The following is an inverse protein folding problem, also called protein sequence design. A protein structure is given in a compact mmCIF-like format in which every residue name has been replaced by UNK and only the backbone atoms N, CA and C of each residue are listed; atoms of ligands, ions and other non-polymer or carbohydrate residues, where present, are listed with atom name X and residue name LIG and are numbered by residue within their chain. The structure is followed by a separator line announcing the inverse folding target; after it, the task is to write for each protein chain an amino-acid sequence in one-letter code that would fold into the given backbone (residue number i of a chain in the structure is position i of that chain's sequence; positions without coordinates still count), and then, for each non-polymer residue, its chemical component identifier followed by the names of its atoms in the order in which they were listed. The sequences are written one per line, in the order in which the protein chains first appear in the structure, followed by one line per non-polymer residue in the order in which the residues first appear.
data_IF_928081423156
#
_entry.id   IF_928081423156
#
_cell.length_a   1.000
_cell.length_b   1.000
_cell.length_c   1.000
_cell.angle_alpha   90.00
_cell.angle_beta   90.00
_cell.angle_gamma   90.00
#
_symmetry.space_group_name_H-M   'P 1'
#
loop_
_entity.id
_entity.type
_entity.pdbx_description
1 polymer ?
#
# COMPACT_ATOMS: atom_id res chain seq x y z
N UNK A 1 -5.88 -3.02 -21.85
CA UNK A 1 -5.39 -1.35 -21.12
C UNK A 1 -4.51 -1.47 -20.94
N UNK A 2 -3.56 -0.22 -21.30
CA UNK A 2 -2.30 -0.36 -20.61
C UNK A 2 -2.80 0.77 -19.23
N UNK A 3 -1.93 0.78 -17.82
CA UNK A 3 -2.18 1.24 -16.73
C UNK A 3 -0.98 2.20 -16.64
N UNK A 4 -0.92 3.13 -16.99
CA UNK A 4 0.41 4.28 -17.26
C UNK A 4 1.15 4.48 -15.60
N UNK A 5 0.48 4.07 -14.11
CA UNK A 5 0.67 4.07 -13.36
C UNK A 5 1.16 3.06 -12.43
N UNK A 6 0.54 1.72 -13.17
CA UNK A 6 0.58 0.43 -12.02
C UNK A 6 2.28 0.18 -12.98
N UNK A 7 2.81 -0.56 -11.89
CA UNK A 7 3.65 -1.04 -12.05
C UNK A 7 3.80 -2.95 -11.57
N UNK A 8 3.64 -3.97 -12.66
CA UNK A 8 3.93 -4.93 -11.32
C UNK A 8 5.47 -5.55 -11.31
N UNK A 9 5.90 -5.99 -10.33
CA UNK A 9 7.71 -6.57 -10.69
C UNK A 9 7.44 -7.26 -10.02
N UNK A 10 8.21 -9.13 -10.61
CA UNK A 10 8.17 -10.28 -9.91
C UNK A 10 7.05 -10.44 -10.23
N UNK A 11 6.67 -11.80 -9.27
CA UNK A 11 5.43 -12.88 -9.82
C UNK A 11 4.21 -12.33 -8.93
N UNK A 12 4.44 -11.04 -7.98
CA UNK A 12 2.81 -10.68 -7.14
C UNK A 12 2.14 -10.80 -7.97
N UNK A 13 1.84 -10.95 -9.45
CA UNK A 13 0.28 -10.68 -10.49
C UNK A 13 0.93 -11.00 -11.52
N UNK A 14 -0.04 -11.31 -12.31
CA UNK A 14 0.03 -11.17 -13.61
C UNK A 14 -0.26 -10.08 -14.23
N UNK A 15 0.02 -9.49 -14.83
CA UNK A 15 -0.64 -8.74 -16.29
C UNK A 15 -1.48 -8.69 -16.28
N UNK A 16 -1.79 -9.52 -17.05
CA UNK A 16 -3.30 -9.91 -17.47
C UNK A 16 -4.53 -9.75 -16.39
N UNK A 17 -4.08 -9.48 -15.38
CA UNK A 17 -5.81 -9.93 -14.32
C UNK A 17 -5.91 -8.53 -14.57
N UNK A 18 -4.93 -7.38 -14.79
CA UNK A 18 -5.55 -5.79 -14.24
C UNK A 18 -6.55 -5.89 -15.84
N UNK A 19 -6.19 -5.81 -16.97
CA UNK A 19 -7.23 -5.91 -18.14
C UNK A 19 -8.46 -6.55 -18.02
N UNK A 20 -8.99 -7.26 -17.19
CA UNK A 20 -9.97 -8.02 -16.49
C UNK A 20 -10.60 -8.27 -15.06
N UNK A 21 -10.28 -7.05 -14.41
CA UNK A 21 -10.02 -7.46 -13.13
C UNK A 21 -11.48 -7.09 -12.96
N UNK A 22 -12.70 -6.13 -13.49
CA UNK A 22 -14.02 -6.09 -13.38
C UNK A 22 -14.92 -7.64 -13.56
N UNK A 23 -14.33 -8.38 -13.91
CA UNK A 23 -15.17 -10.20 -14.22
C UNK A 23 -14.33 -10.81 -13.22
N UNK A 24 -13.30 -10.74 -12.76
CA UNK A 24 -12.26 -11.49 -11.85
C UNK A 24 -13.37 -12.12 -10.57
N UNK A 25 -12.62 -13.10 -10.20
CA UNK A 25 -13.58 -13.51 -8.81
C UNK A 25 -13.37 -12.63 -7.80
N UNK A 26 -14.23 -12.23 -7.26
CA UNK A 26 -14.12 -11.59 -5.61
C UNK A 26 -14.46 -9.89 -6.22
N UNK A 27 -14.73 -9.70 -7.27
CA UNK A 27 -14.88 -8.26 -7.22
C UNK A 27 -17.07 -7.59 -7.54
N UNK A 28 -17.52 -8.96 -7.02
CA UNK A 28 -18.63 -8.44 -6.66
C UNK A 28 -19.04 -7.57 -5.46
N UNK A 29 -20.11 -6.39 -5.26
CA UNK A 29 -20.59 -5.92 -4.21
C UNK A 29 -20.77 -6.40 -2.98
N UNK A 30 -20.90 -7.70 -2.61
CA UNK A 30 -20.60 -8.29 -1.08
C UNK A 30 -19.37 -8.21 -0.69
N UNK A 31 -18.71 -8.43 -1.89
CA UNK A 31 -17.22 -8.86 -1.63
C UNK A 31 -16.04 -7.83 -1.17
N UNK A 32 -17.23 -6.33 -1.54
CA UNK A 32 -16.80 -5.10 -0.92
C UNK A 32 -17.12 -4.96 0.24
N UNK A 33 -18.15 -5.63 1.45
CA UNK A 33 -18.87 -5.71 2.03
C UNK A 33 -20.29 -4.04 1.70
N UNK A 34 -20.99 -4.57 0.30
CA UNK A 34 -21.42 -3.43 0.13
C UNK A 34 -23.03 -4.14 -0.22
N UNK A 35 -23.88 -3.57 0.70
CA UNK A 35 -25.27 -4.18 1.41
C UNK A 35 -25.93 -3.67 0.29
N UNK A 36 -27.46 -4.10 0.09
CA UNK A 36 -28.53 -3.52 -0.26
C UNK A 36 -28.62 -2.76 -1.55
N UNK A 37 -27.25 -3.30 -2.63
CA UNK A 37 -27.80 -2.92 -3.73
C UNK A 37 -26.76 -1.86 -4.53
N UNK A 38 -25.89 -1.76 -3.33
CA UNK A 38 -24.80 -0.63 -3.96
C UNK A 38 -23.78 -1.09 -5.19
N UNK A 39 -23.36 -1.17 -6.25
CA UNK A 39 -22.50 -1.40 -7.31
C UNK A 39 -20.70 -1.07 -6.47
N UNK A 40 -19.99 -1.44 -7.44
CA UNK A 40 -18.54 -1.05 -7.01
C UNK A 40 -18.31 0.09 -7.66
N UNK A 41 -18.89 0.33 -8.90
CA UNK A 41 -18.42 1.44 -9.60
C UNK A 41 -18.81 2.55 -8.87
N UNK A 42 -19.98 3.11 -8.28
CA UNK A 42 -20.80 4.05 -8.16
C UNK A 42 -19.66 4.60 -6.38
N UNK A 43 -19.33 3.46 -5.63
CA UNK A 43 -18.21 3.44 -4.64
C UNK A 43 -17.04 4.16 -5.04
N UNK A 44 -16.44 3.72 -6.31
CA UNK A 44 -14.86 4.25 -6.59
C UNK A 44 -15.00 5.27 -7.14
N UNK A 45 -16.26 5.73 -7.75
CA UNK A 45 -16.49 7.04 -8.24
C UNK A 45 -16.51 7.92 -7.06
N UNK A 46 -17.48 7.24 -5.63
CA UNK A 46 -17.20 8.64 -5.02
C UNK A 46 -16.20 8.81 -4.27
N UNK A 47 -15.34 7.28 -3.89
CA UNK A 47 -13.90 6.89 -3.21
C UNK A 47 -12.91 8.14 -4.43
N UNK A 48 -13.11 8.13 -5.40
CA UNK A 48 -12.51 9.02 -6.47
C UNK A 48 -12.36 10.63 -6.42
N UNK A 49 -13.90 10.91 -6.09
CA UNK A 49 -13.84 12.36 -5.62
C UNK A 49 -13.30 12.85 -4.36
N UNK A 50 -13.60 12.05 -3.72
CA UNK A 50 -13.21 12.41 -2.27
C UNK A 50 -11.58 12.17 -2.20
N UNK A 51 -11.22 11.10 -2.62
CA UNK A 51 -9.21 11.08 -2.99
C UNK A 51 -8.86 12.23 -4.09
N UNK A 52 -10.00 12.99 -4.34
CA UNK A 52 -9.15 14.05 -5.51
C UNK A 52 -9.50 15.38 -4.32
N UNK A 53 -10.13 15.73 -3.68
CA UNK A 53 -10.38 16.65 -2.81
C UNK A 53 -9.20 16.52 -1.55
N UNK A 54 -8.96 15.21 -0.65
CA UNK A 54 -7.72 15.18 -0.46
C UNK A 54 -6.38 15.39 -0.51
N UNK A 55 -6.38 14.98 -2.37
CA UNK A 55 -4.95 15.48 -2.78
C UNK A 55 -4.67 16.79 -2.93
N UNK A 56 -5.98 17.42 -3.41
CA UNK A 56 -6.11 18.95 -3.56
C UNK A 56 -5.41 19.92 -2.34
N UNK A 57 -6.06 19.48 -0.90
CA UNK A 57 -5.79 19.80 0.33
C UNK A 57 -4.44 19.84 0.83
N UNK A 58 -3.89 18.42 0.68
CA UNK A 58 -2.26 18.27 0.73
C UNK A 58 -1.37 19.06 0.10
N UNK A 59 -1.66 18.95 -1.56
CA UNK A 59 -0.99 19.62 -2.25
C UNK A 59 -0.86 20.92 -1.75
N UNK A 60 -1.99 21.82 -1.79
CA UNK A 60 -1.95 23.34 -0.91
C UNK A 60 -1.28 23.60 0.58
N UNK A 61 -1.31 22.58 1.14
CA UNK A 61 -0.41 22.43 2.57
C UNK A 61 1.14 22.07 2.16
N UNK A 62 1.23 21.21 1.77
CA UNK A 62 2.98 21.29 0.94
C UNK A 62 3.10 22.64 0.52
N UNK A 63 2.91 23.17 -0.50
CA UNK A 63 2.94 24.76 -0.83
C UNK A 63 3.53 25.69 0.09
N UNK A 64 2.78 25.32 1.38
CA UNK A 64 2.79 26.55 3.11
C UNK A 64 4.29 26.11 3.46
N UNK A 65 4.76 25.28 3.16
CA UNK A 65 6.10 24.10 3.54
C UNK A 65 7.57 24.37 3.01
N UNK A 66 8.46 24.36 3.74
CA UNK A 66 9.68 25.16 3.36
C UNK A 66 10.02 23.29 2.28
N UNK A 67 10.87 23.95 1.62
CA UNK A 67 11.12 22.96 0.68
C UNK A 67 12.05 21.67 1.14
N UNK A 68 12.79 21.64 1.83
CA UNK A 68 13.43 21.19 2.77
C UNK A 68 12.95 19.93 3.48
N UNK A 69 11.64 20.58 3.89
CA UNK A 69 10.94 19.63 5.20
C UNK A 69 10.26 18.74 4.11
N UNK A 70 10.38 17.09 5.08
CA UNK A 70 10.06 16.02 4.47
C UNK A 70 8.54 15.34 4.45
N UNK A 71 7.98 16.56 5.24
CA UNK A 71 6.53 16.57 5.41
C UNK A 71 6.06 15.44 5.74
N UNK A 72 6.04 14.57 7.06
CA UNK A 72 5.87 13.04 7.07
C UNK A 72 4.51 13.43 7.80
N UNK A 73 4.30 14.52 8.27
CA UNK A 73 3.20 14.61 9.43
C UNK A 73 1.97 15.13 8.68
N UNK A 74 2.31 15.85 7.36
CA UNK A 74 1.24 16.24 6.44
C UNK A 74 1.03 15.32 5.53
N UNK A 75 2.02 14.35 4.78
CA UNK A 75 1.80 13.41 4.36
C UNK A 75 0.72 11.69 4.79
N UNK A 76 1.11 12.16 6.41
CA UNK A 76 0.06 10.44 7.05
C UNK A 76 -0.94 11.49 7.39
N UNK A 77 -1.24 12.87 8.34
CA UNK A 77 -2.26 12.95 7.99
C UNK A 77 -3.32 13.58 7.16
N UNK A 78 -3.18 14.00 5.94
CA UNK A 78 -4.06 14.95 4.67
C UNK A 78 -3.50 14.10 3.42
N UNK A 79 -2.63 12.91 3.81
CA UNK A 79 -3.04 12.37 2.47
C UNK A 79 -3.33 11.11 2.60
N UNK A 80 -2.28 10.07 3.03
CA UNK A 80 -1.96 8.67 3.30
C UNK A 80 -3.16 8.04 3.59
N UNK A 81 -3.56 8.23 4.94
CA UNK A 81 -4.70 7.49 5.99
C UNK A 81 -5.86 7.66 5.79
N UNK A 82 -6.32 9.26 5.36
CA UNK A 82 -7.05 9.54 4.42
C UNK A 82 -7.86 8.55 3.09
N UNK A 83 -6.64 8.48 2.26
CA UNK A 83 -7.11 7.95 1.28
C UNK A 83 -7.13 6.14 1.41
N UNK A 84 -6.40 5.38 2.48
CA UNK A 84 -6.29 4.10 2.49
C UNK A 84 -7.62 4.55 3.12
N UNK A 85 -8.15 5.20 3.98
CA UNK A 85 -9.92 5.38 4.88
C UNK A 85 -10.85 5.22 3.71
N UNK A 86 -10.67 5.64 2.73
CA UNK A 86 -11.76 5.44 1.91
C UNK A 86 -11.75 3.81 1.15
N UNK A 87 -10.36 3.37 1.31
CA UNK A 87 -10.16 1.70 0.92
C UNK A 87 -10.16 1.01 2.04
N UNK A 88 -11.33 1.68 3.29
CA UNK A 88 -11.94 0.77 4.39
C UNK A 88 -10.74 0.25 5.72
N UNK A 89 -9.49 0.75 5.39
CA UNK A 89 -8.37 0.81 6.13
C UNK A 89 -8.83 1.46 7.97
N UNK A 90 -8.76 0.76 8.62
CA UNK A 90 -8.33 1.73 9.85
C UNK A 90 -7.05 1.03 10.54
N UNK A 91 -6.25 2.81 10.87
CA UNK A 91 -5.11 2.68 11.13
C UNK A 91 -4.42 3.57 12.35
N UNK A 92 -3.56 2.63 12.91
CA UNK A 92 -3.35 3.20 13.83
C UNK A 92 -1.73 3.37 13.90
N UNK A 93 -1.59 4.09 14.84
CA UNK A 93 0.13 4.90 14.84
C UNK A 93 0.97 4.25 15.53
N UNK A 94 2.16 3.16 15.73
CA UNK A 94 2.71 2.26 16.46
C UNK A 94 4.02 2.96 16.68
N UNK A 95 3.87 3.84 18.04
CA UNK A 95 4.77 4.70 18.71
C UNK A 95 5.83 3.73 19.04
N UNK A 96 5.94 2.52 19.06
CA UNK A 96 6.79 1.57 19.24
C UNK A 96 7.14 0.38 18.18
N UNK A 97 8.95 0.51 17.78
CA UNK A 97 9.46 -0.41 16.94
C UNK A 97 8.77 -2.25 17.20
N UNK A 98 8.44 -3.19 16.16
CA UNK A 98 8.26 -4.57 16.61
C UNK A 98 9.95 -5.16 16.77
N UNK A 99 9.99 -6.18 17.80
CA UNK A 99 11.47 -6.65 18.23
C UNK A 99 11.32 -8.21 17.43
N UNK A 100 12.37 -8.04 16.43
CA UNK A 100 12.44 -9.61 15.95
C UNK A 100 14.20 -9.58 15.64
N UNK A 101 14.49 -10.88 16.22
CA UNK A 101 15.44 -12.01 15.99
C UNK A 101 16.62 -10.78 16.73
N UNK A 102 16.31 -9.81 17.46
CA UNK A 102 17.37 -8.77 18.23
C UNK A 102 17.25 -7.49 17.76
N UNK A 103 16.79 -6.96 16.35
CA UNK A 103 16.57 -5.96 15.84
C UNK A 103 15.32 -5.30 15.72
N UNK A 104 15.01 -3.73 16.45
CA UNK A 104 13.64 -3.06 15.88
C UNK A 104 13.70 -2.79 14.93
N UNK A 105 12.00 -2.83 14.29
CA UNK A 105 11.58 -2.20 13.38
C UNK A 105 10.47 -1.93 13.24
N UNK A 106 11.10 -0.24 12.71
CA UNK A 106 10.11 0.99 13.08
C UNK A 106 9.13 1.44 11.81
N UNK A 107 8.03 -0.06 12.41
CA UNK A 107 7.02 -0.19 11.09
C UNK A 107 5.79 1.02 12.06
N UNK A 108 5.55 2.51 10.71
CA UNK A 108 5.36 3.39 11.66
C UNK A 108 3.97 3.12 11.58
N UNK A 109 2.89 2.20 11.26
CA UNK A 109 1.53 2.23 11.16
C UNK A 109 1.02 1.12 11.48
N UNK A 110 -0.14 0.31 11.48
CA UNK A 110 -0.99 -0.76 11.34
C UNK A 110 -2.69 -0.94 11.05
N UNK A 111 -2.86 -1.57 10.36
CA UNK A 111 -4.23 -1.70 10.20
C UNK A 111 -4.86 -2.56 11.35
N UNK A 112 -6.15 -1.94 11.76
CA UNK A 112 -6.73 -2.57 13.15
C UNK A 112 -7.98 -3.32 13.06
N UNK A 113 -8.88 -2.80 12.33
CA UNK A 113 -10.36 -3.28 11.99
C UNK A 113 -10.23 -4.89 11.20
N UNK A 114 -9.94 -4.68 9.96
CA UNK A 114 -9.62 -6.39 9.22
C UNK A 114 -8.17 -6.25 9.17
N UNK A 115 -7.64 -7.89 9.62
CA UNK A 115 -6.21 -8.09 9.61
C UNK A 115 -5.29 -7.00 10.43
N UNK A 116 -4.08 -7.06 10.48
CA UNK A 116 -3.05 -6.39 11.28
C UNK A 116 -2.24 -5.76 10.23
N UNK A 117 -2.27 -5.63 9.17
CA UNK A 117 -1.50 -5.31 8.03
C UNK A 117 -0.68 -4.23 8.24
N UNK A 118 0.79 -4.57 8.51
CA UNK A 118 1.95 -3.49 8.29
C UNK A 118 1.56 -2.52 7.51
N UNK A 119 1.91 -1.01 7.92
CA UNK A 119 1.82 0.14 6.81
C UNK A 119 3.13 1.07 7.50
N UNK A 120 3.80 1.04 6.45
CA UNK A 120 4.85 1.93 6.86
C UNK A 120 4.69 3.47 5.75
N UNK A 121 4.85 4.68 6.49
CA UNK A 121 4.62 5.65 5.72
C UNK A 121 5.66 7.02 6.14
N UNK A 122 6.70 7.29 5.36
CA UNK A 122 7.41 8.35 5.31
C UNK A 122 7.19 9.37 4.51
N UNK A 123 7.94 10.80 4.67
CA UNK A 123 7.41 11.49 4.05
C UNK A 123 7.83 11.76 2.50
N UNK A 124 6.35 12.69 2.19
CA UNK A 124 6.62 12.94 0.74
C UNK A 124 7.69 13.56 0.21
N UNK A 125 8.67 14.57 0.75
CA UNK A 125 9.72 15.19 0.37
C UNK A 125 10.81 14.37 1.11
N UNK A 126 10.64 13.07 1.36
CA UNK A 126 11.87 12.53 2.14
C UNK A 126 12.81 12.41 0.56
N UNK A 127 14.14 12.69 0.67
CA UNK A 127 14.91 13.16 -0.48
C UNK A 127 15.40 11.38 -0.56
N UNK A 128 15.27 10.60 0.15
CA UNK A 128 15.66 8.97 0.21
C UNK A 128 14.71 8.18 -0.80
N UNK A 129 13.42 8.89 -0.86
CA UNK A 129 12.28 7.97 -1.35
C UNK A 129 12.20 6.60 -0.57
N UNK A 130 11.90 5.47 -1.53
CA UNK A 130 11.42 4.46 -0.62
C UNK A 130 12.47 3.22 -0.90
N UNK A 131 13.38 3.91 -1.90
CA UNK A 131 14.98 2.70 -2.12
C UNK A 131 16.07 3.30 -1.59
N UNK A 132 16.31 3.83 -1.61
CA UNK A 132 17.32 4.64 -0.80
C UNK A 132 17.36 4.48 0.67
N UNK A 133 18.93 3.97 1.38
CA UNK A 133 18.99 4.59 2.55
C UNK A 133 18.93 5.93 2.87
N UNK A 134 18.08 6.65 4.42
CA UNK A 134 18.49 8.00 4.29
C UNK A 134 19.89 8.11 5.03
N UNK A 135 19.82 9.02 4.40
CA UNK A 135 21.58 9.93 4.90
C UNK A 135 21.68 10.01 6.41
N UNK A 136 20.68 10.70 6.55
CA UNK A 136 20.55 11.21 8.19
C UNK A 136 19.88 10.46 8.98
N UNK A 137 20.53 10.11 10.10
CA UNK A 137 19.53 9.30 11.04
C UNK A 137 18.52 9.91 11.37
N UNK A 138 17.69 9.23 11.83
CA UNK A 138 16.35 9.56 12.01
C UNK A 138 15.97 10.82 13.25
N UNK A 139 15.32 12.26 13.65
CA UNK A 139 15.68 12.50 14.56
C UNK A 139 15.50 11.65 16.45
N UNK A 140 14.65 11.13 16.10
CA UNK A 140 14.71 9.58 17.25
C UNK A 140 14.99 8.45 17.25
N UNK A 141 16.47 8.68 17.03
CA UNK A 141 16.53 7.00 16.56
C UNK A 141 16.10 6.08 17.75
N UNK A 142 15.47 5.11 16.95
CA UNK A 142 15.29 3.92 17.75
C UNK A 142 16.19 2.52 17.78
N UNK A 143 16.54 2.58 19.45
CA UNK A 143 18.28 1.93 19.23
C UNK A 143 17.97 0.08 18.90
N UNK A 144 18.78 -0.11 18.35
CA UNK A 144 18.53 -1.36 17.26
C UNK A 144 17.66 -1.18 15.98
N UNK A 145 17.24 -0.32 15.78
CA UNK A 145 16.89 0.17 14.34
C UNK A 145 17.74 -0.26 12.99
N UNK A 146 17.34 -1.39 12.22
CA UNK A 146 18.14 -1.14 11.30
C UNK A 146 18.22 0.12 10.04
N UNK A 147 19.11 0.54 9.82
CA UNK A 147 19.41 1.37 8.27
C UNK A 147 19.14 0.84 7.32
N UNK A 148 17.56 1.20 6.93
CA UNK A 148 17.19 0.51 5.39
C UNK A 148 16.45 1.57 4.70
N UNK A 149 16.19 1.32 3.13
CA UNK A 149 15.12 2.24 2.82
C UNK A 149 13.84 1.49 3.61
N UNK A 150 13.01 2.61 2.92
CA UNK A 150 11.76 2.23 3.46
C UNK A 150 10.76 1.03 3.31
N UNK A 151 11.18 0.78 2.34
CA UNK A 151 11.02 -0.85 1.33
C UNK A 151 11.59 -1.91 1.94
N UNK A 152 13.10 -1.97 1.83
CA UNK A 152 14.02 -2.70 2.20
C UNK A 152 13.56 -3.45 4.44
N UNK A 153 12.88 -2.20 4.41
CA UNK A 153 12.14 -2.43 6.28
C UNK A 153 10.85 -3.32 6.38
N UNK A 154 10.42 -2.56 5.72
CA UNK A 154 9.10 -3.84 5.55
C UNK A 154 9.21 -5.00 4.78
N UNK A 155 9.80 -5.15 3.75
CA UNK A 155 10.25 -6.18 3.09
C UNK A 155 10.69 -7.12 4.12
N UNK A 156 11.84 -6.67 5.11
CA UNK A 156 12.43 -7.48 6.02
C UNK A 156 11.83 -7.84 6.95
N UNK A 157 10.78 -7.02 7.20
CA UNK A 157 9.89 -7.58 8.39
C UNK A 157 8.94 -7.96 8.15
N UNK A 158 8.24 -8.18 7.01
CA UNK A 158 7.55 -9.51 6.59
C UNK A 158 8.32 -10.42 6.24
N UNK A 159 9.43 -10.29 6.08
CA UNK A 159 10.31 -12.34 5.68
C UNK A 159 10.47 -12.92 7.06
N UNK A 160 10.23 -11.99 8.74
CA UNK A 160 10.74 -12.28 9.57
C UNK A 160 9.36 -12.35 10.53
N UNK A 161 8.23 -12.23 10.03
CA UNK A 161 6.66 -12.25 10.60
C UNK A 161 5.70 -12.95 10.14
N UNK A 162 4.74 -12.99 11.04
CA UNK A 162 3.17 -13.76 10.53
C UNK A 162 2.71 -13.16 9.36
N UNK A 163 2.90 -11.79 9.13
CA UNK A 163 2.26 -11.10 7.82
C UNK A 163 2.79 -11.32 6.81
N UNK A 164 1.58 -11.82 5.67
CA UNK A 164 2.45 -12.29 4.22
C UNK A 164 2.27 -11.13 3.34
N UNK A 165 1.59 -10.06 3.92
CA UNK A 165 1.46 -8.43 3.49
C UNK A 165 1.80 -7.48 3.56
N UNK A 166 2.03 -6.19 3.41
CA UNK A 166 2.43 -4.90 3.93
C UNK A 166 2.63 -4.03 2.98
N UNK A 167 1.84 -3.03 3.51
CA UNK A 167 2.02 -1.39 2.63
C UNK A 167 3.61 -0.48 3.06
N UNK A 168 3.88 -0.06 1.86
CA UNK A 168 5.16 0.97 2.16
C UNK A 168 4.45 2.10 1.30
N UNK A 169 4.98 3.03 1.50
CA UNK A 169 4.44 4.70 0.54
C UNK A 169 5.16 5.68 1.52
N UNK A 170 5.51 7.06 0.22
CA UNK A 170 5.74 8.32 0.54
C UNK A 170 4.98 9.10 0.36
N UNK A 171 3.93 8.68 0.12
CA UNK A 171 2.15 9.43 -0.27
C UNK A 171 2.79 9.69 -2.06
N UNK A 172 3.75 9.41 -2.84
CA UNK A 172 3.97 9.75 -3.91
C UNK A 172 3.94 8.45 -4.87
N UNK A 173 4.44 6.73 -4.27
CA UNK A 173 4.27 6.31 -4.50
C UNK A 173 3.94 5.24 -3.50
N UNK A 174 2.96 4.14 -3.57
CA UNK A 174 2.62 3.16 -2.93
C UNK A 174 2.50 1.90 -3.48
N UNK A 175 3.41 1.10 -2.48
CA UNK A 175 3.78 -0.33 -2.98
C UNK A 175 3.17 -1.44 -2.25
N UNK A 176 2.37 -2.14 -2.36
CA UNK A 176 1.85 -3.47 -2.33
C UNK A 176 2.91 -4.60 -1.95
N UNK A 177 3.55 -4.96 -0.76
CA UNK A 177 4.61 -6.01 -0.91
C UNK A 177 3.78 -7.50 0.00
N UNK A 178 4.62 -8.41 -0.31
CA UNK A 178 4.33 -9.95 -0.19
C UNK A 178 5.46 -10.72 0.45
N UNK A 179 5.87 -11.17 1.68
CA UNK A 179 6.62 -12.00 2.07
C UNK A 179 7.32 -12.93 0.53
N UNK A 180 8.28 -12.38 0.97
CA UNK A 180 9.45 -13.13 -0.55
C UNK A 180 10.58 -13.95 -0.09
N UNK A 181 10.56 -14.37 1.41
CA UNK A 181 11.03 -15.44 2.44
C UNK A 181 11.87 -16.78 1.36
N UNK A 182 11.17 -17.12 0.76
CA UNK A 182 11.11 -18.00 -0.41
C UNK A 182 11.37 -17.74 -1.91
N UNK A 183 11.01 -16.53 -2.17
CA UNK A 183 11.72 -15.71 -3.86
C UNK A 183 13.01 -15.39 -3.86
N UNK A 184 13.42 -16.06 -4.78
CA UNK A 184 14.84 -15.31 -5.10
C UNK A 184 14.52 -13.98 -5.41
N UNK A 185 13.37 -13.41 -6.27
CA UNK A 185 13.64 -11.60 -6.73
C UNK A 185 12.50 -11.18 -6.06
N UNK A 186 13.03 -9.60 -5.53
CA UNK A 186 11.85 -8.88 -5.31
C UNK A 186 10.08 -8.91 -6.14
N UNK A 187 9.44 -8.71 -5.14
CA UNK A 187 7.87 -8.77 -5.96
C UNK A 187 7.24 -8.26 -5.19
N UNK A 188 6.48 -7.40 -6.26
CA UNK A 188 5.47 -5.95 -5.34
C UNK A 188 4.93 -5.17 -6.47
N UNK A 189 4.18 -4.63 -6.01
CA UNK A 189 2.64 -4.10 -6.79
C UNK A 189 2.64 -2.46 -7.13
N UNK A 190 3.02 -1.34 -7.71
CA UNK A 190 3.13 -0.13 -7.35
C UNK A 190 2.19 0.65 -8.00
N UNK A 191 2.05 1.49 -7.22
CA UNK A 191 1.02 2.79 -7.96
C UNK A 191 1.96 4.14 -8.03
N UNK A 192 1.98 4.55 -8.81
CA UNK A 192 2.58 5.59 -8.79
C UNK A 192 1.01 7.02 -8.63
N UNK A 193 0.81 7.56 -7.26
CA UNK A 193 -0.10 8.36 -6.73
C UNK A 193 -0.35 9.43 -7.60
N UNK A 194 1.28 10.09 -7.52
CA UNK A 194 1.09 11.78 -7.92
C UNK A 194 0.91 12.10 -9.73
N UNK A 195 1.43 10.32 -10.38
CA UNK A 195 0.68 10.80 -11.33
C UNK A 195 -0.94 10.20 -11.74
N UNK A 196 -1.40 9.51 -10.83
CA UNK A 196 -2.61 8.99 -11.05
C UNK A 196 -3.69 10.27 -11.03
N UNK A 197 -3.52 11.36 -9.33
CA UNK A 197 -3.95 12.60 -8.70
C UNK A 197 -3.81 13.40 -10.20
N UNK A 198 -2.30 13.59 -10.45
CA UNK A 198 -2.24 14.70 -11.50
C UNK A 198 -2.65 14.73 -13.04
N UNK A 199 -2.84 13.54 -13.60
CA UNK A 199 -3.26 13.55 -14.59
C UNK A 199 -4.59 12.62 -14.85
N UNK A 200 -5.44 13.12 -13.66
CA UNK A 200 -6.74 12.40 -13.42
C UNK A 200 -7.14 10.92 -14.34
N UNK A 201 -6.23 9.58 -13.84
CA UNK A 201 -6.23 8.75 -14.24
C UNK A 201 -7.20 7.32 -13.48
N UNK A 202 -8.52 7.61 -13.76
CA UNK A 202 -9.54 7.13 -13.26
C UNK A 202 -9.61 5.70 -13.13
N UNK A 203 -8.85 5.23 -14.41
CA UNK A 203 -9.27 3.72 -14.82
C UNK A 203 -7.68 3.32 -13.99
N UNK A 204 -6.72 4.12 -13.31
CA UNK A 204 -5.85 3.09 -12.32
C UNK A 204 -6.17 3.42 -11.19
N UNK A 205 -6.70 4.32 -10.56
CA UNK A 205 -7.44 4.64 -9.56
C UNK A 205 -8.39 3.59 -9.39
N UNK A 206 -9.17 3.27 -10.13
CA UNK A 206 -10.24 2.12 -9.95
C UNK A 206 -9.40 0.84 -9.78
N UNK A 207 -8.45 0.48 -10.60
CA UNK A 207 -7.61 -0.37 -10.87
C UNK A 207 -7.12 -0.43 -9.07
N UNK A 208 -6.43 0.42 -8.57
CA UNK A 208 -5.59 0.70 -6.87
C UNK A 208 -7.31 0.31 -5.94
N UNK A 209 -8.03 0.98 -6.43
CA UNK A 209 -9.01 0.46 -5.18
C UNK A 209 -9.56 -1.01 -5.06
N UNK A 210 -9.39 -1.52 -6.24
CA UNK A 210 -10.23 -3.21 -6.42
C UNK A 210 -9.17 -3.77 -5.85
N UNK A 211 -8.02 -3.69 -6.35
CA UNK A 211 -6.75 -4.60 -5.36
C UNK A 211 -6.21 -4.50 -4.09
N UNK A 212 -6.17 -3.11 -3.43
CA UNK A 212 -5.98 -2.75 -2.22
C UNK A 212 -7.21 -2.35 -1.04
N UNK A 213 -8.45 -2.92 -1.27
CA UNK A 213 -9.04 -2.26 -0.69
C UNK A 213 -8.80 -3.52 0.48
N UNK A 214 -9.40 -2.81 1.77
CA UNK A 214 -8.98 -3.73 3.16
C UNK A 214 -9.68 -5.34 2.94
N UNK A 215 -10.76 -5.68 2.36
CA UNK A 215 -11.50 -6.38 2.34
C UNK A 215 -10.30 -7.68 0.95
N UNK A 216 -9.63 -7.38 0.73
CA UNK A 216 -8.87 -8.24 -0.44
C UNK A 216 -7.79 -8.65 0.43
N UNK A 217 -7.28 -8.11 1.71
CA UNK A 217 -5.84 -8.24 2.32
C UNK A 217 -6.02 -9.56 3.14
N UNK A 218 -5.79 -10.32 3.52
CA UNK A 218 -5.67 -10.74 4.84
C UNK A 218 -6.71 -10.68 5.85
N UNK A 219 -7.64 -11.36 6.51
CA UNK A 219 -8.31 -10.68 8.09
C UNK A 219 -7.47 -11.11 8.74
N UNK A 220 -6.72 -11.77 8.69
CA UNK A 220 -5.78 -12.26 10.36
C UNK A 220 -4.44 -13.44 9.49
N UNK A 221 -3.32 -13.49 10.17
CA UNK A 221 -2.10 -14.11 9.61
C UNK A 221 -2.85 -15.73 9.16
N UNK A 222 -3.82 -16.29 9.80
CA UNK A 222 -4.06 -17.39 9.55
C UNK A 222 -5.41 -17.70 8.11
N UNK A 223 -5.49 -16.69 7.85
CA UNK A 223 -6.04 -16.77 6.78
C UNK A 223 -5.83 -16.08 5.42
N UNK A 224 -4.50 -15.83 5.74
CA UNK A 224 -3.96 -15.14 4.88
C UNK A 224 -3.92 -15.74 3.26
N UNK A 225 -3.61 -17.33 3.18
CA UNK A 225 -3.85 -18.32 2.01
C UNK A 225 -5.08 -17.96 1.42
N UNK A 226 -6.52 -17.77 2.30
CA UNK A 226 -7.86 -17.26 1.80
C UNK A 226 -7.83 -15.73 1.11
N UNK A 227 -7.50 -15.08 1.45
CA UNK A 227 -7.28 -13.93 1.32
C UNK A 227 -7.41 -13.48 -0.55
N UNK A 228 -8.31 -12.43 -1.28
CA UNK A 228 -8.41 -12.65 -2.57
C UNK A 228 -7.10 -12.30 -3.35
N UNK A 229 -6.12 -10.99 -2.69
CA UNK A 229 -4.84 -10.77 -3.24
C UNK A 229 -3.98 -12.10 -3.64
N UNK A 230 -3.80 -12.82 -2.53
CA UNK A 230 -3.13 -14.21 -2.52
C UNK A 230 -3.76 -15.15 -3.40
N UNK A 231 -4.87 -15.35 -4.04
CA UNK A 231 -5.55 -16.36 -4.76
C UNK A 231 -5.43 -15.60 -6.32
N UNK A 232 -5.13 -14.48 -5.57
CA UNK A 232 -4.65 -13.76 -7.52
C UNK A 232 -3.25 -14.44 -7.44
N UNK A 233 -2.38 -13.97 -6.91
CA UNK A 233 -1.20 -14.63 -6.63
C UNK A 233 -1.10 -15.98 -7.24
N UNK A 234 -1.46 -16.71 -6.41
CA UNK A 234 -1.64 -18.25 -6.77
C UNK A 234 -2.13 -18.31 -8.54
N UNK A 235 -3.09 -17.57 -8.96
CA UNK A 235 -3.63 -17.87 -10.35
C UNK A 235 -2.43 -17.43 -10.97
N UNK A 236 -2.31 -16.48 -10.96
CA UNK A 236 -0.81 -15.94 -11.46
C UNK A 236 0.56 -16.76 -11.52
N UNK A 237 1.00 -17.45 -10.55
CA UNK A 237 2.05 -18.35 -10.43
C UNK A 237 1.87 -19.66 -11.53
N UNK A 238 0.33 -20.07 -11.34
CA UNK A 238 -0.11 -21.20 -12.05
C UNK A 238 -0.10 -20.91 -13.90
N UNK A 239 -0.78 -19.67 -13.80
CA UNK A 239 -0.70 -19.03 -15.63
C UNK A 239 0.86 -19.19 -16.10
N UNK A 240 1.93 -18.45 -15.16
CA UNK A 240 2.99 -18.47 -15.56
C UNK A 240 4.04 -19.84 -15.63
N UNK A 241 3.57 -20.55 -15.06
CA UNK A 241 3.95 -22.38 -15.14
C UNK A 241 3.43 -22.84 -16.47
N UNK A 242 2.76 -22.09 -17.45
CA UNK A 242 2.53 -22.87 -19.11
C UNK A 242 3.65 -22.30 -19.70
#
# INVERSE_FOLDING_TARGET
MIYPSIRIEGAILSPDILGRLEDAHGQRPADFGLDGGGKVKDEIARAWADAQDYWRIFQRKLDTLRPETPATTETRNLWVIPLLGLFGYQIEFQAKGVELNGKTYPISHRATHRGRTPIHIIGYREAAGLDRKPERAPPRPTFGAPRMSAHALVQEYLNLHDELYGLVTNGRILRLLRDSSRLIKLSYLEFDLDRIFSDGLFADFAVLYRLLHVTRLPANPEAAAESLIERYHQDSLASGAR
#
